data_IF_921304312516
#
_entry.id   IF_921304312516
#
_cell.length_a   1.000
_cell.length_b   1.000
_cell.length_c   1.000
_cell.angle_alpha   90.00
_cell.angle_beta   90.00
_cell.angle_gamma   90.00
#
_symmetry.space_group_name_H-M   'P 1'
#
loop_
_entity.id
_entity.type
_entity.pdbx_description
1 polymer ?
#
# COMPACT_ATOMS: atom_id res chain seq x y z
N UNK A 1 39.07 36.08 -8.68
CA UNK A 1 38.43 35.25 -7.97
C UNK A 1 37.88 34.01 -7.30
N UNK A 2 37.67 34.16 -6.12
CA UNK A 2 37.81 33.27 -5.14
C UNK A 2 36.51 32.18 -5.19
N UNK A 3 36.72 31.38 -5.07
CA UNK A 3 35.61 30.17 -5.34
C UNK A 3 35.08 29.89 -4.16
N UNK A 4 33.43 29.90 -3.69
CA UNK A 4 33.00 29.39 -2.59
C UNK A 4 33.28 28.05 -2.07
N UNK A 5 33.95 28.14 -0.90
CA UNK A 5 34.04 26.96 0.15
C UNK A 5 32.83 26.42 0.35
N UNK A 6 32.47 25.30 -0.23
CA UNK A 6 30.73 24.21 0.00
C UNK A 6 30.92 24.56 1.61
N UNK A 7 29.71 24.81 2.38
CA UNK A 7 29.28 24.87 3.41
C UNK A 7 28.66 23.47 3.92
N UNK A 8 29.31 23.25 4.56
CA UNK A 8 29.07 21.79 5.04
C UNK A 8 27.38 21.95 6.86
N UNK A 9 26.77 21.34 5.15
CA UNK A 9 25.23 21.85 6.21
C UNK A 9 24.66 20.57 7.25
N UNK A 10 24.76 20.83 8.23
CA UNK A 10 24.59 19.62 9.46
C UNK A 10 23.08 19.40 8.98
N UNK A 11 22.57 18.02 9.04
CA UNK A 11 21.61 17.72 8.51
C UNK A 11 21.10 17.50 10.11
N UNK A 12 19.96 18.47 10.42
CA UNK A 12 19.24 17.98 11.80
C UNK A 12 18.52 16.68 11.75
N UNK A 13 18.68 15.53 12.50
CA UNK A 13 18.19 14.50 12.98
C UNK A 13 16.54 14.66 13.13
N UNK A 14 15.79 14.63 11.81
CA UNK A 14 14.32 14.54 11.96
C UNK A 14 13.73 13.41 12.90
N UNK A 15 13.18 14.22 13.87
CA UNK A 15 12.35 13.02 14.80
C UNK A 15 11.75 11.62 13.75
N UNK A 16 11.74 10.48 13.91
CA UNK A 16 11.67 9.30 13.24
C UNK A 16 9.91 9.71 12.84
N UNK A 17 9.08 9.62 11.80
CA UNK A 17 7.77 9.88 11.10
C UNK A 17 6.93 9.12 11.76
N UNK A 18 7.12 8.01 12.95
CA UNK A 18 6.27 6.96 13.70
C UNK A 18 5.89 8.00 14.95
N UNK A 19 6.45 9.07 15.35
CA UNK A 19 6.11 9.82 16.47
C UNK A 19 4.67 10.89 15.87
N UNK A 20 4.95 11.18 14.81
CA UNK A 20 3.92 11.94 14.78
C UNK A 20 2.43 10.71 14.32
N UNK A 21 2.64 9.48 14.06
CA UNK A 21 1.23 8.88 13.83
C UNK A 21 0.08 8.89 15.20
N UNK A 22 -0.83 9.28 15.38
CA UNK A 22 -1.62 9.46 16.16
C UNK A 22 -2.22 8.11 16.58
N UNK A 23 -2.00 6.92 17.39
CA UNK A 23 -2.36 5.81 16.87
C UNK A 23 -2.61 5.25 18.62
N UNK A 24 -4.59 5.14 18.35
CA UNK A 24 -5.03 4.69 19.97
C UNK A 24 -5.62 3.10 19.72
N UNK A 25 -5.94 2.71 21.05
CA UNK A 25 -6.58 2.03 20.77
C UNK A 25 -6.00 0.00 20.08
N UNK A 26 -4.95 0.04 20.15
CA UNK A 26 -3.75 -0.48 19.97
C UNK A 26 -4.01 -2.12 20.55
N UNK A 27 -4.65 -2.96 19.67
CA UNK A 27 -4.38 -4.33 20.48
C UNK A 27 -4.27 -5.26 19.63
N UNK A 28 -3.30 -6.89 20.41
CA UNK A 28 -3.02 -7.75 19.14
C UNK A 28 -3.42 -9.15 20.05
N UNK A 29 -3.88 -9.78 18.82
CA UNK A 29 -4.57 -11.64 19.05
C UNK A 29 -4.07 -12.33 18.12
N UNK A 30 -3.46 -13.01 18.84
CA UNK A 30 -2.19 -14.49 18.53
C UNK A 30 -3.06 -15.37 17.48
N UNK A 31 -4.29 -15.28 17.76
CA UNK A 31 -5.16 -16.80 17.47
C UNK A 31 -6.60 -16.09 16.65
N UNK A 32 -7.27 -16.64 16.02
CA UNK A 32 -7.07 -18.12 14.84
C UNK A 32 -5.61 -17.12 14.39
N UNK A 33 -5.79 -15.77 13.83
CA UNK A 33 -4.75 -15.46 12.78
C UNK A 33 -3.76 -14.83 13.95
N UNK A 34 -2.91 -14.01 13.45
CA UNK A 34 -2.11 -13.17 14.21
C UNK A 34 -2.81 -11.71 13.33
N UNK A 35 -3.13 -10.83 14.11
CA UNK A 35 -4.05 -9.85 13.99
C UNK A 35 -3.81 -8.67 15.23
N UNK A 36 -3.53 -7.37 14.23
CA UNK A 36 -3.01 -6.18 15.43
C UNK A 36 -4.76 -5.02 14.97
N UNK A 37 -5.36 -4.73 16.00
CA UNK A 37 -6.47 -4.01 15.61
C UNK A 37 -6.37 -2.80 16.50
N UNK A 38 -6.64 -1.40 16.04
CA UNK A 38 -6.06 -0.10 16.26
C UNK A 38 -6.84 0.81 15.75
N UNK A 39 -6.89 2.11 16.31
CA UNK A 39 -7.36 3.20 15.50
C UNK A 39 -6.42 4.25 14.75
N UNK A 40 -6.28 4.78 13.96
CA UNK A 40 -5.12 5.31 13.45
C UNK A 40 -5.91 6.94 12.78
N UNK A 41 -5.08 7.39 11.80
CA UNK A 41 -5.50 8.89 11.25
C UNK A 41 -5.80 8.41 10.15
N UNK A 42 -7.28 8.70 9.70
CA UNK A 42 -7.98 8.86 8.55
C UNK A 42 -7.71 9.69 7.57
N UNK A 43 -8.67 9.85 6.36
CA UNK A 43 -8.43 10.43 4.71
C UNK A 43 -8.69 11.63 5.39
N UNK A 44 -7.81 12.74 4.53
CA UNK A 44 -7.91 13.99 4.88
C UNK A 44 -8.49 14.72 3.63
N UNK A 45 -8.89 16.35 3.50
CA UNK A 45 -9.29 16.44 2.02
C UNK A 45 -8.55 16.50 1.00
N UNK A 46 -7.06 16.44 1.44
CA UNK A 46 -6.46 16.09 0.55
C UNK A 46 -6.42 14.83 -0.08
N UNK A 47 -6.70 13.71 0.83
CA UNK A 47 -7.33 12.43 0.01
C UNK A 47 -7.97 12.39 -1.05
N UNK A 48 -8.73 13.20 -1.56
CA UNK A 48 -9.63 13.92 -2.41
C UNK A 48 -9.28 14.24 -4.23
N UNK A 49 -10.00 13.99 -4.80
CA UNK A 49 -9.81 14.82 -5.60
C UNK A 49 -10.98 15.77 -5.61
N UNK A 50 -10.89 17.20 -7.01
CA UNK A 50 -12.02 18.10 -6.72
C UNK A 50 -13.58 17.94 -6.87
N UNK A 51 -13.44 16.17 -7.16
CA UNK A 51 -15.10 15.62 -7.32
C UNK A 51 -15.28 14.45 -6.15
N UNK A 52 -14.49 14.83 -4.95
CA UNK A 52 -14.34 14.20 -3.42
C UNK A 52 -14.27 12.79 -4.34
N UNK A 53 -13.34 12.20 -5.15
CA UNK A 53 -12.82 10.97 -5.59
C UNK A 53 -11.66 10.74 -4.46
N UNK A 54 -11.90 9.59 -4.05
CA UNK A 54 -10.31 8.90 -3.09
C UNK A 54 -9.35 9.20 -3.81
N UNK A 55 -8.39 9.77 -4.13
CA UNK A 55 -7.23 9.08 -4.65
C UNK A 55 -6.70 7.68 -4.39
N UNK A 56 -6.43 7.13 -5.08
CA UNK A 56 -6.04 5.28 -4.94
C UNK A 56 -4.84 5.63 -4.61
N UNK A 57 -3.83 6.69 -4.80
CA UNK A 57 -2.28 6.70 -3.94
C UNK A 57 -2.79 6.99 -3.01
N UNK A 58 -3.07 7.89 -2.22
CA UNK A 58 -3.58 8.38 -0.79
C UNK A 58 -3.95 7.16 -0.30
N UNK A 59 -4.81 6.29 -0.43
CA UNK A 59 -5.17 5.21 0.34
C UNK A 59 -4.03 4.25 0.20
N UNK A 60 -3.20 4.29 -1.06
CA UNK A 60 -1.96 3.40 -0.48
C UNK A 60 -1.27 4.05 0.26
N UNK A 61 -1.17 4.73 0.65
CA UNK A 61 -0.35 5.90 1.54
C UNK A 61 -0.30 5.64 3.00
N UNK A 62 -1.99 6.10 3.59
CA UNK A 62 -2.33 5.59 4.53
C UNK A 62 -1.91 4.17 4.29
N UNK A 63 -1.99 3.22 3.74
CA UNK A 63 -1.73 1.93 3.91
C UNK A 63 -0.24 1.62 3.92
N UNK A 64 0.29 2.09 3.46
CA UNK A 64 2.06 1.55 3.81
C UNK A 64 2.14 2.43 5.04
N UNK A 65 1.90 3.57 5.49
CA UNK A 65 2.34 4.10 6.79
C UNK A 65 1.40 3.41 7.70
N UNK A 66 0.50 3.05 7.83
CA UNK A 66 -0.04 2.07 9.31
C UNK A 66 0.64 0.71 8.64
N UNK A 67 0.56 -0.01 7.73
CA UNK A 67 1.62 -1.21 7.76
C UNK A 67 3.07 -1.14 8.63
N UNK A 68 3.36 0.08 7.77
CA UNK A 68 4.70 0.51 8.53
C UNK A 68 5.06 0.69 10.16
N UNK A 69 3.82 1.19 10.38
CA UNK A 69 3.79 1.39 12.44
C UNK A 69 3.38 -0.02 12.84
N UNK A 70 2.77 -0.50 12.35
CA UNK A 70 2.16 -2.01 13.14
C UNK A 70 3.27 -2.79 13.05
N UNK A 71 3.96 -3.21 12.00
CA UNK A 71 4.94 -3.90 11.77
C UNK A 71 6.69 -3.82 12.76
N UNK A 72 6.49 -2.11 13.26
CA UNK A 72 8.10 -1.53 13.98
C UNK A 72 7.48 -1.50 15.11
N UNK A 73 6.30 -1.12 15.82
CA UNK A 73 5.37 -0.75 16.92
C UNK A 73 6.05 -2.14 17.90
N UNK A 74 7.21 -1.89 18.74
CA UNK A 74 6.63 -3.20 20.14
C UNK A 74 5.55 -3.42 20.57
N UNK A 75 5.19 -4.61 20.86
CA UNK A 75 3.98 -5.17 21.22
C UNK A 75 4.21 -5.18 22.92
N UNK A 76 3.48 -4.22 23.74
CA UNK A 76 3.39 -4.72 24.99
C UNK A 76 3.24 -6.08 26.05
N UNK A 77 4.08 -6.13 26.85
CA UNK A 77 4.23 -7.07 27.62
C UNK A 77 2.85 -7.80 28.35
N UNK A 78 1.83 -6.97 28.28
CA UNK A 78 0.64 -7.09 29.32
C UNK A 78 -0.07 -7.55 27.90
N UNK A 79 -0.05 -7.44 26.84
CA UNK A 79 -1.14 -7.82 25.62
C UNK A 79 -0.59 -9.27 25.29
N UNK A 80 0.09 -10.55 25.80
CA UNK A 80 0.02 -11.63 26.23
C UNK A 80 -1.40 -12.05 26.29
N UNK A 81 -2.48 -12.57 25.76
CA UNK A 81 -3.95 -13.36 25.55
C UNK A 81 -4.15 -13.88 27.18
N UNK A 82 -4.60 -13.57 28.18
CA UNK A 82 -4.74 -13.81 29.45
C UNK A 82 -5.46 -15.21 28.92
N UNK A 83 -4.72 -16.36 29.66
CA UNK A 83 -5.00 -17.85 29.17
C UNK A 83 -6.56 -17.78 30.10
N UNK A 84 -7.70 -17.65 29.05
CA UNK A 84 -9.20 -17.77 29.40
C UNK A 84 -9.58 -18.79 30.40
N UNK A 85 -8.60 -18.32 31.72
CA UNK A 85 -9.33 -19.56 32.70
C UNK A 85 -10.67 -19.39 32.64
N UNK A 86 -11.28 -20.39 33.09
CA UNK A 86 -12.60 -20.38 33.40
C UNK A 86 -12.68 -19.76 35.05
N UNK A 87 -12.92 -18.95 35.06
CA UNK A 87 -12.91 -18.04 36.70
C UNK A 87 -13.95 -17.03 36.53
N UNK A 88 -15.08 -17.56 37.58
CA UNK A 88 -15.49 -16.52 37.80
C UNK A 88 -14.97 -15.30 39.19
N UNK A 89 -15.42 -14.25 38.39
CA UNK A 89 -15.79 -13.01 39.86
C UNK A 89 -14.81 -11.63 39.75
N UNK A 90 -15.31 -10.38 39.29
CA UNK A 90 -14.66 -9.35 40.11
C UNK A 90 -14.11 -8.25 39.35
N UNK A 91 -14.66 -6.85 39.37
CA UNK A 91 -14.07 -5.60 39.01
C UNK A 91 -13.18 -4.78 39.43
N UNK A 92 -12.17 -4.11 38.62
CA UNK A 92 -11.92 -2.72 39.10
C UNK A 92 -11.04 -2.43 38.30
N UNK A 93 -11.03 -0.82 37.69
CA UNK A 93 -10.18 0.18 38.01
C UNK A 93 -8.99 0.23 36.95
N UNK A 94 -9.14 0.82 35.45
CA UNK A 94 -8.45 1.32 34.56
C UNK A 94 -7.54 2.52 34.74
N UNK A 95 -6.65 2.77 35.15
CA UNK A 95 -5.59 4.00 35.11
C UNK A 95 -4.62 4.23 34.26
N UNK A 96 -5.10 5.12 33.52
CA UNK A 96 -3.98 5.92 32.39
C UNK A 96 -2.34 6.40 33.07
N UNK A 97 -1.69 5.79 32.98
CA UNK A 97 -0.52 6.45 32.84
C UNK A 97 0.19 6.47 31.78
N UNK A 98 0.88 7.48 30.90
CA UNK A 98 1.45 7.99 30.17
C UNK A 98 3.00 7.54 30.62
N UNK A 99 3.63 6.79 29.96
CA UNK A 99 5.12 6.67 30.43
C UNK A 99 5.47 7.41 29.11
N UNK A 100 6.35 8.74 29.56
CA UNK A 100 7.78 9.32 28.77
C UNK A 100 8.75 8.45 28.76
N UNK A 101 9.66 8.38 27.85
CA UNK A 101 10.70 7.45 27.80
C UNK A 101 11.31 8.75 27.02
N UNK A 102 12.73 9.39 27.84
CA UNK A 102 13.86 10.26 27.41
C UNK A 102 15.20 9.12 27.04
N UNK A 103 15.42 9.73 25.97
CA UNK A 103 16.59 8.86 25.40
C UNK A 103 18.07 9.73 25.34
N UNK A 104 18.88 9.54 25.81
CA UNK A 104 20.21 10.31 25.81
C UNK A 104 21.10 9.69 24.32
N UNK A 105 21.67 10.79 23.78
CA UNK A 105 22.71 10.10 22.19
C UNK A 105 23.49 10.60 22.46
N UNK A 106 24.90 9.99 22.25
CA UNK A 106 26.23 9.92 22.09
C UNK A 106 26.62 10.22 20.68
N UNK A 107 27.22 10.43 20.53
CA UNK A 107 28.12 11.63 19.00
C UNK A 107 28.71 10.45 18.36
N UNK A 108 28.80 10.05 16.92
CA UNK A 108 29.50 9.50 16.37
C UNK A 108 28.75 9.01 14.49
N UNK A 109 29.48 9.27 13.66
CA UNK A 109 29.95 10.01 12.58
C UNK A 109 28.56 9.19 11.31
N UNK A 110 28.33 10.23 10.54
CA UNK A 110 27.55 10.66 10.05
C UNK A 110 27.60 9.51 8.70
N UNK A 111 26.81 8.68 8.69
CA UNK A 111 26.51 7.81 7.30
C UNK A 111 25.63 6.74 7.91
N UNK A 112 23.55 7.08 6.91
CA UNK A 112 23.13 5.73 7.68
C UNK A 112 22.38 5.59 9.21
N UNK A 113 22.26 6.06 9.63
CA UNK A 113 21.28 5.53 10.85
C UNK A 113 19.76 5.37 10.75
N UNK A 114 19.65 4.66 9.53
CA UNK A 114 18.53 3.99 9.20
C UNK A 114 18.14 2.99 10.42
N UNK A 115 17.51 3.37 11.75
CA UNK A 115 17.25 2.87 12.66
C UNK A 115 17.82 1.31 13.16
N UNK A 116 18.55 1.96 14.19
CA UNK A 116 19.01 0.79 15.11
C UNK A 116 17.98 -0.12 15.42
N UNK A 117 17.76 -1.64 14.46
CA UNK A 117 16.84 -2.38 14.69
C UNK A 117 17.01 -3.11 16.52
N UNK A 118 17.45 -2.40 17.20
CA UNK A 118 17.56 -2.88 18.37
C UNK A 118 16.74 -3.91 19.47
N UNK A 119 15.52 -3.57 18.93
CA UNK A 119 14.52 -4.70 19.80
C UNK A 119 12.91 -4.68 18.95
N UNK A 120 13.36 -4.87 17.81
CA UNK A 120 12.40 -5.71 16.53
C UNK A 120 11.46 -6.69 16.84
N UNK A 121 12.39 -7.74 17.96
CA UNK A 121 12.45 -9.10 18.29
C UNK A 121 10.35 -9.21 18.47
N UNK A 122 9.74 -8.01 19.26
CA UNK A 122 8.58 -7.72 20.19
C UNK A 122 7.41 -7.19 18.96
N UNK A 123 7.95 -6.93 17.77
CA UNK A 123 7.05 -6.34 17.46
C UNK A 123 5.69 -7.28 16.34
N UNK A 124 4.71 -6.77 15.60
CA UNK A 124 4.22 -7.64 15.18
C UNK A 124 4.94 -8.85 13.71
N UNK A 125 4.60 -9.73 13.82
CA UNK A 125 5.23 -10.65 12.92
C UNK A 125 6.85 -10.68 13.33
N UNK A 126 7.34 -9.99 14.28
CA UNK A 126 8.89 -10.19 14.54
C UNK A 126 9.59 -9.88 13.21
N UNK A 127 9.07 -8.83 12.01
CA UNK A 127 9.50 -7.91 10.86
C UNK A 127 10.45 -7.51 10.96
N UNK A 128 11.04 -6.87 11.98
CA UNK A 128 12.65 -5.98 11.93
C UNK A 128 13.63 -7.59 12.14
N UNK A 129 13.56 -8.43 12.81
CA UNK A 129 13.88 -9.62 12.94
C UNK A 129 14.15 -10.66 11.23
N UNK A 130 13.08 -10.18 10.72
CA UNK A 130 12.61 -11.10 9.15
C UNK A 130 13.33 -10.42 8.10
N UNK A 131 13.66 -8.88 8.43
CA UNK A 131 14.42 -8.18 7.38
C UNK A 131 15.82 -7.89 8.07
N UNK A 132 16.26 -8.64 8.98
CA UNK A 132 18.18 -8.60 9.17
C UNK A 132 18.60 -8.80 8.19
N UNK A 133 18.40 -10.36 7.49
CA UNK A 133 19.23 -10.60 6.33
C UNK A 133 18.18 -10.76 5.13
N UNK A 134 17.62 -9.94 4.76
CA UNK A 134 17.11 -9.41 3.39
C UNK A 134 15.72 -8.57 3.25
N UNK A 135 16.10 -7.90 1.97
CA UNK A 135 15.24 -6.56 1.40
C UNK A 135 13.91 -7.76 1.30
N UNK A 136 12.93 -6.74 1.12
CA UNK A 136 11.28 -6.80 0.97
C UNK A 136 10.46 -6.21 0.11
N UNK A 137 10.41 -6.92 -1.11
CA UNK A 137 9.21 -6.15 -2.38
C UNK A 137 7.72 -6.35 -2.21
N UNK A 138 7.76 -5.55 -2.37
CA UNK A 138 5.71 -5.69 -3.36
C UNK A 138 6.01 -5.98 -4.29
N UNK A 139 5.61 -7.56 -4.26
CA UNK A 139 5.44 -8.45 -5.75
C UNK A 139 3.60 -8.03 -5.90
N UNK A 140 2.91 -7.80 -5.50
CA UNK A 140 1.53 -7.74 -5.34
C UNK A 140 0.37 -7.14 -4.56
N UNK A 141 -0.30 -6.33 -4.96
CA UNK A 141 -1.62 -5.42 -4.19
C UNK A 141 -2.62 -5.97 -4.97
N UNK A 142 -3.80 -6.35 -4.04
CA UNK A 142 -5.33 -6.42 -4.20
C UNK A 142 -6.03 -5.51 -3.15
N UNK A 143 -6.46 -3.91 -3.57
CA UNK A 143 -7.12 -2.97 -3.14
C UNK A 143 -8.12 -3.11 -3.40
N UNK A 144 -9.62 -3.11 -2.50
CA UNK A 144 -10.86 -3.59 -2.83
C UNK A 144 -11.34 -2.43 -1.74
N UNK A 145 -12.50 -1.69 -2.68
CA UNK A 145 -13.13 0.00 -1.81
C UNK A 145 -14.78 -0.45 -1.72
N UNK A 146 -15.54 0.12 -0.91
CA UNK A 146 -16.63 -0.18 -0.60
C UNK A 146 -17.86 0.88 -1.29
N UNK A 147 -18.15 0.75 -0.96
CA UNK A 147 -19.10 2.20 -1.63
C UNK A 147 -19.60 2.77 -0.73
N UNK A 148 -19.07 2.57 0.54
CA UNK A 148 -19.07 3.68 2.17
C UNK A 148 -18.35 4.33 1.47
N UNK A 149 -16.85 3.86 1.22
CA UNK A 149 -15.99 5.17 0.49
C UNK A 149 -16.15 6.10 0.16
N UNK A 150 -17.44 6.22 -0.82
CA UNK A 150 -17.42 7.60 -1.34
C UNK A 150 -18.97 8.45 -0.78
N UNK A 151 -19.31 7.61 0.05
CA UNK A 151 -20.85 8.41 0.54
C UNK A 151 -20.08 9.15 1.50
N UNK A 152 -20.56 10.90 1.40
CA UNK A 152 -19.63 12.11 1.81
C UNK A 152 -20.14 12.02 3.21
N UNK A 153 -21.40 11.02 3.67
CA UNK A 153 -21.67 11.43 5.33
C UNK A 153 -21.42 10.04 6.23
N UNK A 154 -20.22 9.38 5.77
CA UNK A 154 -19.53 8.85 6.22
C UNK A 154 -18.17 9.04 6.62
N UNK A 155 -18.19 9.37 7.80
CA UNK A 155 -16.80 9.92 8.66
C UNK A 155 -15.54 9.21 8.09
N UNK A 156 -14.96 9.76 8.02
CA UNK A 156 -13.23 8.97 7.28
C UNK A 156 -11.96 9.44 7.86
N UNK A 157 -12.14 10.37 9.47
CA UNK A 157 -11.28 11.48 9.90
C UNK A 157 -10.60 10.12 10.86
N UNK A 158 -11.12 9.19 11.21
CA UNK A 158 -10.48 8.10 12.09
C UNK A 158 -10.47 6.77 11.86
N UNK A 159 -9.79 5.95 11.01
CA UNK A 159 -10.22 4.85 10.78
C UNK A 159 -10.09 3.42 12.21
N UNK A 160 -10.59 2.64 12.51
CA UNK A 160 -9.99 1.21 12.79
C UNK A 160 -9.51 0.62 12.23
N UNK A 161 -8.41 0.57 12.25
CA UNK A 161 -7.57 -0.66 11.60
C UNK A 161 -7.46 -2.37 12.05
N UNK A 162 -7.49 -2.97 11.29
CA UNK A 162 -7.49 -4.31 11.44
C UNK A 162 -6.32 -4.90 10.31
N UNK A 163 -4.96 -5.31 11.12
CA UNK A 163 -4.16 -5.80 10.53
C UNK A 163 -3.36 -7.43 10.52
N UNK A 164 -3.45 -8.20 9.83
CA UNK A 164 -3.87 -9.37 9.57
C UNK A 164 -2.29 -10.14 9.06
N UNK A 165 -1.95 -10.90 9.35
CA UNK A 165 -0.92 -12.37 8.41
C UNK A 165 -2.40 -12.93 7.78
N UNK A 166 -2.12 -12.59 6.40
CA UNK A 166 -2.78 -13.64 5.43
C UNK A 166 -2.30 -14.98 4.64
N UNK A 167 -0.59 -14.95 4.67
CA UNK A 167 -0.11 -16.19 4.00
C UNK A 167 1.33 -16.25 4.18
N UNK A 168 2.10 -17.18 4.39
CA UNK A 168 3.33 -17.34 4.29
C UNK A 168 3.96 -18.44 3.63
N UNK A 169 4.10 -18.18 2.34
CA UNK A 169 4.57 -18.99 1.33
C UNK A 169 6.50 -19.40 1.68
N UNK A 170 6.76 -19.88 0.38
CA UNK A 170 8.41 -20.07 0.32
C UNK A 170 9.40 -19.32 0.60
N UNK A 171 8.50 -18.28 -0.20
CA UNK A 171 9.76 -16.73 -0.44
C UNK A 171 8.92 -15.69 -0.34
N UNK A 172 7.31 -15.86 -0.06
CA UNK A 172 6.60 -14.83 0.17
C UNK A 172 5.73 -14.96 1.62
N UNK A 173 5.44 -13.73 2.13
CA UNK A 173 4.78 -13.40 3.31
C UNK A 173 3.21 -12.24 2.61
N UNK A 174 2.11 -12.61 2.71
CA UNK A 174 1.24 -11.63 2.52
C UNK A 174 0.34 -10.92 3.91
N UNK A 175 -0.44 -10.14 3.73
CA UNK A 175 -0.69 -9.00 5.15
C UNK A 175 -2.00 -8.73 4.60
N UNK A 176 -2.99 -8.59 5.09
CA UNK A 176 -4.38 -8.11 4.91
C UNK A 176 -4.38 -6.79 5.76
N UNK A 177 -4.73 -5.59 5.17
CA UNK A 177 -5.35 -4.38 6.05
C UNK A 177 -7.06 -3.95 5.27
N UNK A 178 -7.68 -4.00 6.82
CA UNK A 178 -8.89 -3.56 6.89
C UNK A 178 -9.37 -2.53 7.40
N UNK A 179 -9.91 -1.59 6.61
CA UNK A 179 -9.93 -0.12 7.16
C UNK A 179 -11.55 0.36 7.41
N UNK A 180 -11.76 0.58 8.76
CA UNK A 180 -13.42 0.80 8.97
C UNK A 180 -13.71 2.53 9.30
N UNK A 181 -15.20 3.17 8.93
CA UNK A 181 -15.12 4.19 9.45
C UNK A 181 -16.40 3.90 10.23
N UNK A 182 -17.14 5.20 10.99
CA UNK A 182 -17.86 5.15 11.34
C UNK A 182 -19.15 5.71 10.41
N UNK A 183 -20.25 4.56 10.67
CA UNK A 183 -21.38 4.85 9.81
C UNK A 183 -22.37 5.93 10.63
N UNK A 184 -23.68 5.98 9.86
CA UNK A 184 -24.39 6.82 9.95
C UNK A 184 -25.02 6.50 11.11
N UNK A 185 -24.92 5.24 11.77
CA UNK A 185 -26.17 3.99 12.10
C UNK A 185 -25.08 4.34 13.56
N UNK A 186 -23.56 4.98 13.62
CA UNK A 186 -22.85 4.66 14.87
C UNK A 186 -21.49 3.56 14.44
N UNK A 187 -22.16 2.31 13.52
CA UNK A 187 -21.61 0.94 13.80
C UNK A 187 -20.23 1.22 12.69
N UNK A 188 -19.33 0.40 12.94
CA UNK A 188 -18.00 0.41 12.06
C UNK A 188 -18.85 -0.08 10.99
N UNK A 189 -18.36 0.52 9.65
CA UNK A 189 -18.55 0.43 7.87
C UNK A 189 -17.13 -0.14 7.49
N UNK A 190 -16.87 -1.59 6.80
CA UNK A 190 -15.76 -1.46 6.09
C UNK A 190 -15.79 -0.40 4.51
N UNK A 191 -14.47 0.24 4.48
CA UNK A 191 -14.45 1.09 3.56
C UNK A 191 -13.82 1.01 2.47
N UNK A 192 -12.22 0.10 2.72
CA UNK A 192 -11.61 -0.63 1.79
C UNK A 192 -10.97 -1.66 2.38
N UNK A 193 -9.90 -2.59 1.98
CA UNK A 193 -9.35 -3.31 2.42
C UNK A 193 -8.07 -3.82 1.27
N UNK A 194 -7.27 -3.92 2.12
CA UNK A 194 -5.51 -3.77 0.97
C UNK A 194 -5.27 -5.13 1.53
N UNK A 195 -4.74 -6.56 0.27
CA UNK A 195 -4.16 -7.73 0.56
C UNK A 195 -2.93 -7.31 -0.29
N UNK A 196 -1.55 -7.23 0.98
CA UNK A 196 -0.42 -6.83 0.14
C UNK A 196 0.59 -8.42 0.40
N UNK A 197 0.91 -8.77 -0.53
CA UNK A 197 2.39 -9.67 -0.71
C UNK A 197 3.89 -9.10 -0.88
N UNK A 198 4.47 -9.13 -0.47
CA UNK A 198 6.11 -9.31 -0.54
C UNK A 198 6.56 -10.53 -0.35
N UNK A 199 8.12 -10.37 -1.44
CA UNK A 199 8.91 -11.14 -1.91
C UNK A 199 10.21 -10.67 -0.83
N UNK A 200 10.65 -12.13 -0.36
CA UNK A 200 11.64 -11.96 0.50
C UNK A 200 13.10 -11.87 -0.48
N UNK A 201 14.07 -11.18 -0.77
CA UNK A 201 14.96 -10.54 -1.57
C UNK A 201 16.66 -10.81 -0.88
N UNK A 202 17.18 -11.50 -1.09
CA UNK A 202 18.43 -11.85 -0.73
C UNK A 202 19.33 -10.09 -1.07
N UNK A 203 20.06 -9.53 -0.29
CA UNK A 203 20.48 -8.11 -0.21
C UNK A 203 21.28 -8.04 -0.96
N UNK A 204 22.51 -9.21 -0.99
CA UNK A 204 23.72 -9.14 -2.28
C UNK A 204 23.07 -9.47 -3.59
N UNK A 205 22.44 -10.64 -3.80
CA UNK A 205 22.32 -11.41 -5.08
C UNK A 205 21.03 -10.50 -5.90
N UNK A 206 19.86 -9.64 -5.19
CA UNK A 206 18.94 -9.14 -5.37
C UNK A 206 18.17 -10.22 -6.11
N UNK A 207 18.08 -11.14 -5.83
CA UNK A 207 17.57 -12.74 -6.10
C UNK A 207 15.79 -12.90 -5.25
N UNK A 208 15.26 -13.42 -5.23
CA UNK A 208 14.04 -13.89 -4.27
C UNK A 208 14.73 -15.05 -3.64
N UNK A 209 14.73 -15.05 -2.26
CA UNK A 209 15.21 -16.12 -1.04
C UNK A 209 14.04 -16.38 -0.08
N UNK A 210 14.35 -17.66 0.13
CA UNK A 210 13.06 -18.67 1.22
C UNK A 210 12.97 -17.62 2.75
N UNK A 211 11.69 -17.72 3.25
CA UNK A 211 11.09 -16.76 4.38
C UNK A 211 12.28 -17.61 5.56
N UNK A 212 12.70 -17.16 6.33
CA UNK A 212 13.80 -17.44 7.55
C UNK A 212 12.93 -18.83 7.97
N UNK A 213 13.72 -20.22 8.23
CA UNK A 213 12.69 -21.18 8.66
C UNK A 213 12.16 -21.03 10.45
N UNK A 214 13.09 -20.19 11.11
CA UNK A 214 12.20 -19.53 12.61
C UNK A 214 11.13 -19.10 12.19
N UNK A 215 10.59 -18.26 11.16
CA UNK A 215 9.40 -17.06 11.04
C UNK A 215 8.32 -18.37 10.08
N UNK A 216 8.86 -19.32 9.46
CA UNK A 216 7.69 -20.56 8.95
C UNK A 216 7.34 -21.29 10.12
N UNK A 217 7.91 -21.56 10.73
CA UNK A 217 7.81 -22.48 12.50
C UNK A 217 6.85 -21.77 13.18
N UNK A 218 7.07 -20.35 12.91
CA UNK A 218 6.36 -19.72 14.15
C UNK A 218 4.89 -19.40 13.50
N UNK A 219 4.92 -19.19 12.08
CA UNK A 219 3.82 -18.66 11.36
C UNK A 219 3.11 -19.19 10.21
N UNK A 220 3.36 -20.38 9.43
CA UNK A 220 2.68 -20.90 8.55
C UNK A 220 1.73 -21.55 8.82
N UNK A 221 0.84 -21.52 8.41
CA UNK A 221 -0.86 -21.99 8.48
C UNK A 221 -1.37 -21.09 9.52
N UNK A 222 -0.86 -20.35 10.32
CA UNK A 222 -1.47 -19.34 10.79
C UNK A 222 -2.09 -18.03 10.59
N UNK A 223 -1.76 -18.05 8.58
CA UNK A 223 -2.65 -16.99 8.12
C UNK A 223 -4.00 -17.37 7.78
N UNK A 224 -5.34 -16.28 7.46
CA UNK A 224 -6.25 -16.01 7.00
C UNK A 224 -6.55 -16.06 5.65
N UNK A 225 -5.44 -17.21 4.72
CA UNK A 225 -5.44 -16.88 3.22
C UNK A 225 -5.15 -18.64 3.25
N UNK A 226 -5.69 -18.97 2.58
CA UNK A 226 -5.31 -20.79 2.23
C UNK A 226 -4.06 -20.78 1.57
N UNK A 227 -4.01 -19.93 0.02
CA UNK A 227 -3.04 -19.80 -0.74
C UNK A 227 -1.85 -18.35 -0.80
N UNK A 228 -0.84 -18.50 -1.17
CA UNK A 228 -0.71 -16.69 -2.12
C UNK A 228 -1.65 -16.60 -2.90
N UNK A 229 -0.74 -15.20 -3.37
CA UNK A 229 -1.71 -14.41 -4.23
C UNK A 229 -1.01 -14.15 -5.50
N UNK A 230 -1.69 -14.54 -6.61
CA UNK A 230 -1.35 -14.76 -8.00
C UNK A 230 -2.04 -14.12 -8.74
N UNK A 231 -1.94 -12.71 -9.56
CA UNK A 231 -2.44 -12.39 -10.86
C UNK A 231 -1.36 -12.99 -11.87
N UNK A 232 -2.54 -13.65 -12.28
CA UNK A 232 -1.88 -14.49 -13.82
C UNK A 232 -1.43 -13.04 -14.44
N UNK A 233 -0.31 -13.18 -14.95
CA UNK A 233 0.38 -12.19 -16.46
C UNK A 233 -0.94 -12.85 -17.64
N UNK A 234 -1.21 -11.45 -17.82
CA UNK A 234 -2.40 -11.23 -19.44
C UNK A 234 -1.14 -10.63 -20.11
N UNK A 235 -1.85 -11.44 -21.98
CA UNK A 235 -1.28 -10.51 -22.57
C UNK A 235 -1.49 -9.44 -23.07
N UNK A 236 -0.79 -8.24 -23.19
CA UNK A 236 -0.90 -7.31 -24.17
C UNK A 236 -1.21 -7.25 -25.47
N UNK A 237 -2.72 -6.76 -26.09
CA UNK A 237 -2.85 -6.89 -27.14
C UNK A 237 -2.15 -5.83 -28.55
N UNK A 238 -2.14 -6.22 -29.59
CA UNK A 238 -1.73 -5.43 -30.47
C UNK A 238 -2.02 -4.13 -30.91
N UNK A 239 -3.43 -4.23 -30.02
CA UNK A 239 -4.25 -2.74 -30.10
C UNK A 239 -4.45 -2.38 -28.87
N UNK A 240 -3.54 -0.75 -28.43
CA UNK A 240 -3.93 -0.56 -27.18
C UNK A 240 -4.07 0.69 -27.40
N UNK A 241 -4.53 1.63 -26.54
CA UNK A 241 -4.48 3.12 -26.16
C UNK A 241 -3.03 3.44 -25.44
N UNK A 242 -2.04 3.86 -25.86
CA UNK A 242 -0.85 4.41 -25.21
C UNK A 242 -0.51 5.89 -24.70
N UNK A 243 -0.21 5.41 -23.11
CA UNK A 243 0.37 6.69 -22.78
C UNK A 243 1.79 7.18 -22.29
N UNK A 244 2.27 7.83 -23.05
CA UNK A 244 3.75 8.31 -22.05
C UNK A 244 3.87 8.99 -20.99
N UNK A 245 4.82 8.34 -20.29
CA UNK A 245 5.32 8.80 -18.80
C UNK A 245 6.61 8.82 -18.81
N UNK A 246 6.99 10.51 -18.58
CA UNK A 246 8.36 10.76 -17.83
C UNK A 246 8.17 10.63 -16.22
N UNK A 247 9.19 9.43 -15.68
CA UNK A 247 9.54 9.29 -14.21
C UNK A 247 10.26 10.75 -13.65
N UNK A 248 9.17 10.85 -12.53
CA UNK A 248 9.66 12.64 -11.92
C UNK A 248 10.10 12.38 -10.99
N UNK A 249 10.50 13.06 -10.19
CA UNK A 249 11.50 12.95 -8.30
C UNK A 249 10.56 12.86 -7.80
N UNK A 250 9.08 13.67 -8.04
CA UNK A 250 8.04 13.41 -7.16
C UNK A 250 7.20 11.89 -7.04
N UNK A 251 7.69 10.85 -8.15
CA UNK A 251 7.37 10.00 -8.42
C UNK A 251 8.63 8.90 -7.30
N UNK A 252 9.62 9.24 -7.19
CA UNK A 252 10.39 8.53 -6.31
C UNK A 252 10.61 8.33 -4.79
N UNK A 253 10.86 7.03 -4.55
CA UNK A 253 10.95 6.91 -3.31
C UNK A 253 12.24 6.79 -2.09
N UNK A 254 12.61 6.59 -1.24
CA UNK A 254 13.71 6.81 -0.30
C UNK A 254 14.53 5.90 -0.85
N UNK A 255 14.45 5.06 -1.70
CA UNK A 255 15.74 4.24 -2.05
C UNK A 255 15.60 4.41 -3.63
N UNK A 256 15.74 5.53 -3.97
CA UNK A 256 15.84 5.97 -5.34
C UNK A 256 14.82 5.31 -6.77
N UNK A 257 13.87 4.63 -6.10
CA UNK A 257 13.37 3.87 -7.19
C UNK A 257 11.76 4.52 -7.05
N UNK A 258 10.97 4.78 -8.67
CA UNK A 258 9.64 5.25 -8.64
C UNK A 258 8.61 4.28 -7.46
N UNK A 259 8.20 4.99 -6.84
CA UNK A 259 7.07 4.23 -5.65
C UNK A 259 6.61 3.29 -6.35
N UNK A 260 5.99 2.27 -5.21
CA UNK A 260 4.74 1.25 -6.00
C UNK A 260 3.01 2.42 -6.60
N UNK A 261 3.20 2.71 -5.70
CA UNK A 261 1.84 3.93 -6.29
C UNK A 261 2.36 4.69 -7.30
N UNK A 262 3.03 5.09 -7.58
CA UNK A 262 3.10 6.17 -8.51
C UNK A 262 2.52 5.31 -9.98
N UNK A 263 2.74 3.82 -10.26
CA UNK A 263 2.19 2.82 -11.18
C UNK A 263 0.64 3.07 -11.06
N UNK A 264 0.04 3.09 -10.22
CA UNK A 264 -1.06 3.79 -9.97
C UNK A 264 -1.76 4.61 -10.53
N UNK A 265 -1.12 5.37 -9.72
CA UNK A 265 -1.52 7.00 -10.61
C UNK A 265 -1.23 7.04 -12.08
N UNK A 266 -0.21 6.50 -12.73
CA UNK A 266 0.21 7.04 -13.90
C UNK A 266 -0.81 6.03 -14.98
N UNK A 267 -1.66 5.25 -14.51
CA UNK A 267 -2.46 3.85 -15.08
C UNK A 267 -3.96 5.28 -14.77
N UNK A 268 -4.53 5.57 -13.94
CA UNK A 268 -5.63 6.31 -13.29
C UNK A 268 -5.52 7.57 -14.41
N UNK A 269 -4.16 8.36 -14.85
CA UNK A 269 -3.77 9.18 -15.49
C UNK A 269 -4.13 9.34 -16.78
N UNK A 270 -3.27 8.07 -17.23
CA UNK A 270 -3.68 7.56 -18.73
C UNK A 270 -5.42 6.81 -18.97
N UNK A 271 -6.39 7.30 -17.86
CA UNK A 271 -7.84 6.25 -18.23
C UNK A 271 -8.23 7.71 -18.42
N UNK A 272 -7.62 8.71 -17.93
CA UNK A 272 -8.07 9.95 -17.86
C UNK A 272 -7.66 10.79 -19.40
N UNK A 273 -6.58 10.59 -19.48
CA UNK A 273 -6.31 10.92 -20.86
C UNK A 273 -6.83 10.32 -22.22
N UNK A 274 -7.44 8.74 -22.00
CA UNK A 274 -7.95 8.19 -23.06
C UNK A 274 -9.51 8.63 -23.20
N UNK A 275 -10.03 9.19 -22.50
CA UNK A 275 -11.57 9.71 -21.80
C UNK A 275 -11.39 11.14 -22.94
N UNK A 276 -10.37 11.64 -23.25
CA UNK A 276 -10.39 13.21 -23.48
C UNK A 276 -11.00 13.03 -24.68
N UNK A 277 -11.67 14.05 -25.25
CA UNK A 277 -12.35 14.24 -27.27
C UNK A 277 -10.92 14.27 -27.82
N UNK A 278 -10.96 13.36 -28.37
CA UNK A 278 -9.76 13.44 -29.73
C UNK A 278 -9.22 15.04 -29.56
N UNK A 279 -8.15 15.47 -29.46
CA UNK A 279 -7.57 16.70 -29.94
C UNK A 279 -6.77 15.90 -31.41
N UNK A 280 -7.29 15.79 -32.51
CA UNK A 280 -7.34 15.45 -33.40
C UNK A 280 -6.01 16.53 -33.99
N UNK A 281 -4.77 16.36 -34.50
CA UNK A 281 -3.94 17.01 -34.84
C UNK A 281 -3.01 17.56 -34.16
N UNK A 282 -1.93 17.02 -33.57
CA UNK A 282 -0.82 16.92 -33.14
C UNK A 282 0.30 15.94 -33.16
N UNK A 283 0.52 15.01 -34.14
CA UNK A 283 2.19 14.85 -34.18
C UNK A 283 2.70 13.42 -33.60
N UNK A 284 2.07 12.46 -32.46
CA UNK A 284 2.72 12.01 -31.51
C UNK A 284 2.05 10.65 -31.39
N UNK A 285 0.41 10.49 -31.15
CA UNK A 285 -0.13 9.40 -30.72
C UNK A 285 -0.06 8.14 -31.67
N UNK A 286 0.46 6.44 -31.53
CA UNK A 286 -0.24 5.65 -32.42
C UNK A 286 -1.83 5.50 -32.12
N UNK A 287 -1.87 6.26 -33.33
CA UNK A 287 -3.76 6.20 -33.16
C UNK A 287 -3.87 4.82 -33.74
N UNK A 288 -4.73 3.99 -33.09
CA UNK A 288 -5.65 2.98 -33.96
C UNK A 288 -6.93 3.98 -34.69
N UNK A 289 -7.06 3.70 -36.28
CA UNK A 289 -7.79 4.18 -36.74
C UNK A 289 -8.98 2.95 -36.80
N UNK A 290 -9.87 4.12 -36.07
CA UNK A 290 -11.37 3.19 -35.89
C UNK A 290 -12.51 3.14 -35.01
N UNK A 291 -11.76 3.67 -33.62
CA UNK A 291 -12.74 2.99 -32.36
C UNK A 291 -12.47 3.49 -31.20
N UNK A 292 -13.03 3.74 -29.91
CA UNK A 292 -12.60 3.74 -28.54
C UNK A 292 -11.90 2.20 -28.08
N UNK A 293 -11.05 2.61 -27.92
CA UNK A 293 -10.17 1.49 -27.00
C UNK A 293 -10.96 0.98 -25.55
N UNK A 294 -11.18 2.17 -24.86
CA UNK A 294 -12.13 1.54 -23.54
C UNK A 294 -13.66 2.31 -24.53
N UNK A 295 -14.11 1.49 -24.38
CA UNK A 295 -15.80 1.31 -24.79
C UNK A 295 -16.58 1.28 -23.51
N UNK A 296 -16.50 0.36 -22.80
CA UNK A 296 -17.83 0.70 -21.74
C UNK A 296 -16.88 1.27 -20.79
N UNK A 297 -15.97 2.10 -20.53
CA UNK A 297 -15.67 2.86 -19.28
C UNK A 297 -16.41 4.35 -20.10
N UNK A 298 -17.18 5.16 -19.48
CA UNK A 298 -17.59 6.38 -19.69
C UNK A 298 -17.24 6.95 -18.25
N UNK A 299 -17.72 8.42 -18.49
CA UNK A 299 -17.53 9.24 -17.39
C UNK A 299 -18.09 9.09 -16.36
N UNK A 300 -19.64 8.55 -17.01
CA UNK A 300 -20.39 7.79 -15.89
C UNK A 300 -19.72 6.56 -14.70
N UNK A 301 -19.57 5.64 -15.52
CA UNK A 301 -18.49 4.24 -14.89
C UNK A 301 -17.15 4.98 -14.13
N UNK A 302 -16.27 6.13 -14.21
CA UNK A 302 -15.54 7.03 -13.49
C UNK A 302 -16.34 7.50 -12.23
N UNK A 303 -17.46 7.97 -12.67
CA UNK A 303 -17.67 8.82 -11.28
C UNK A 303 -19.04 7.99 -10.48
N UNK A 304 -19.04 6.46 -10.90
CA UNK A 304 -19.26 5.54 -10.07
C UNK A 304 -18.20 5.09 -9.10
N UNK A 305 -17.14 5.38 -9.10
CA UNK A 305 -15.90 5.26 -8.28
C UNK A 305 -14.99 3.95 -8.63
N UNK A 306 -13.53 3.83 -8.24
CA UNK A 306 -12.70 2.45 -8.31
C UNK A 306 -13.56 1.28 -7.64
N UNK A 307 -14.03 0.50 -7.77
CA UNK A 307 -14.26 -0.80 -6.78
C UNK A 307 -13.05 -1.51 -6.50
N UNK A 308 -12.14 -2.16 -7.38
CA UNK A 308 -11.37 -2.63 -6.84
C UNK A 308 -9.86 -2.86 -7.88
N UNK A 309 -8.77 -2.67 -7.74
CA UNK A 309 -7.43 -2.92 -8.36
C UNK A 309 -6.98 -4.23 -7.94
N UNK A 310 -5.89 -4.58 -8.51
CA UNK A 310 -4.56 -6.09 -8.61
C UNK A 310 -4.02 -5.29 -9.17
N UNK A 311 -2.53 -5.38 -8.71
CA UNK A 311 -1.48 -5.04 -9.21
C UNK A 311 -0.37 -6.17 -9.08
N UNK A 312 0.60 -6.34 -10.11
CA UNK A 312 1.63 -7.62 -9.98
C UNK A 312 2.91 -6.55 -10.07
N UNK A 313 3.64 -6.34 -9.71
CA UNK A 313 5.42 -5.73 -10.01
C UNK A 313 6.46 -6.28 -10.73
N UNK A 314 7.13 -5.93 -11.46
CA UNK A 314 7.75 -6.98 -12.03
C UNK A 314 9.06 -6.50 -12.06
N UNK A 315 9.41 -4.76 -12.22
CA UNK A 315 10.58 -4.23 -12.42
C UNK A 315 10.55 -2.67 -11.90
N UNK A 316 11.32 -2.31 -11.25
CA UNK A 316 11.90 -1.09 -10.82
C UNK A 316 11.66 0.18 -11.83
N UNK A 317 11.29 1.37 -12.07
CA UNK A 317 11.72 2.27 -12.64
C UNK A 317 12.73 3.24 -11.58
N UNK A 318 13.51 4.44 -12.41
CA UNK A 318 14.13 5.59 -11.68
C UNK A 318 13.52 6.66 -12.41
N UNK A 319 14.22 7.34 -12.17
CA UNK A 319 14.00 8.95 -12.12
C UNK A 319 14.57 9.23 -14.03
N UNK A 320 13.73 10.09 -14.91
CA UNK A 320 13.92 10.48 -15.91
C UNK A 320 13.90 8.74 -16.56
N UNK A 321 13.31 8.00 -16.27
CA UNK A 321 12.89 6.58 -17.04
C UNK A 321 11.60 7.06 -17.76
N UNK A 322 11.84 6.62 -19.23
CA UNK A 322 10.53 6.66 -20.19
C UNK A 322 10.13 5.39 -19.83
N UNK A 323 8.26 5.53 -19.48
CA UNK A 323 7.75 4.47 -19.44
C UNK A 323 6.40 4.97 -20.32
N UNK A 324 6.18 3.75 -21.00
CA UNK A 324 4.35 3.43 -22.00
C UNK A 324 3.35 2.81 -21.28
N UNK A 325 2.70 3.35 -20.87
CA UNK A 325 0.99 2.74 -19.93
C UNK A 325 0.07 2.17 -21.03
N UNK A 326 -0.05 1.37 -21.44
CA UNK A 326 -0.77 0.73 -22.01
C UNK A 326 -2.21 0.14 -21.63
N UNK A 327 -3.40 0.43 -22.35
CA UNK A 327 -4.42 0.18 -21.54
C UNK A 327 -5.53 -0.36 -22.80
N UNK A 328 -6.54 -1.49 -22.10
CA UNK A 328 -7.35 -1.89 -22.95
C UNK A 328 -8.70 -2.93 -22.24
N UNK A 329 -9.52 -3.38 -22.89
CA UNK A 329 -10.73 -4.08 -21.93
C UNK A 329 -10.28 -5.71 -22.70
N UNK A 330 -10.89 -6.63 -22.00
CA UNK A 330 -10.78 -8.16 -22.59
C UNK A 330 -12.42 -8.58 -22.31
N UNK A 331 -13.12 -7.28 -22.72
CA UNK A 331 -14.61 -7.70 -22.66
C UNK A 331 -15.57 -8.05 -21.48
N UNK A 332 -14.83 -7.61 -20.50
CA UNK A 332 -15.70 -7.58 -18.69
C UNK A 332 -15.78 -6.26 -18.82
N UNK A 333 -17.32 -5.98 -18.81
CA UNK A 333 -17.59 -4.75 -18.45
C UNK A 333 -16.98 -3.77 -17.36
N UNK A 334 -16.62 -2.76 -16.95
CA UNK A 334 -16.06 -1.93 -16.18
C UNK A 334 -15.02 -2.39 -15.96
N UNK A 335 -14.45 -3.45 -16.51
CA UNK A 335 -12.82 -3.75 -15.89
C UNK A 335 -11.89 -2.67 -17.34
N UNK A 336 -10.81 -2.35 -16.68
CA UNK A 336 -9.70 -1.59 -17.72
C UNK A 336 -8.28 -2.68 -17.32
N UNK A 337 -7.65 -3.27 -18.42
CA UNK A 337 -6.54 -3.93 -18.21
C UNK A 337 -5.45 -2.91 -18.70
N UNK A 338 -4.63 -3.29 -17.39
CA UNK A 338 -3.67 -1.94 -18.05
C UNK A 338 -1.95 -2.88 -17.97
N UNK A 339 -1.13 -3.01 -18.92
CA UNK A 339 0.40 -3.00 -18.94
C UNK A 339 1.14 -1.78 -18.68
N UNK A 340 2.31 -1.87 -18.04
CA UNK A 340 3.27 -0.74 -18.04
C UNK A 340 4.69 -1.30 -18.83
N UNK A 341 5.12 -1.02 -19.58
CA UNK A 341 6.64 -0.78 -20.58
C UNK A 341 7.47 -0.06 -20.01
N UNK A 342 8.69 -0.13 -19.79
CA UNK A 342 9.77 0.22 -19.82
C UNK A 342 11.19 -0.29 -21.25
N UNK A 343 11.69 0.26 -21.93
CA UNK A 343 12.91 -0.28 -22.78
C UNK A 343 11.76 -1.47 -23.73
N UNK A 344 11.20 -1.41 -23.87
CA UNK A 344 9.97 -3.00 -24.54
C UNK A 344 9.78 -3.93 -23.58
N UNK A 345 10.08 -3.81 -22.51
CA UNK A 345 9.88 -4.97 -21.45
C UNK A 345 8.75 -4.30 -20.29
N UNK A 346 8.30 -5.72 -19.77
CA UNK A 346 6.30 -5.40 -18.97
C UNK A 346 7.38 -4.97 -17.79
N UNK A 347 7.09 -3.98 -17.01
CA UNK A 347 7.73 -3.70 -15.53
C UNK A 347 6.18 -3.81 -14.76
N UNK A 348 5.24 -3.90 -15.39
CA UNK A 348 3.90 -3.76 -14.18
C UNK A 348 2.79 -3.92 -14.94
N UNK A 349 2.12 -4.99 -13.90
CA UNK A 349 0.59 -5.50 -14.84
C UNK A 349 -0.54 -4.64 -13.54
N UNK A 350 -1.60 -4.23 -13.96
CA UNK A 350 -2.52 -3.53 -13.39
C UNK A 350 -4.31 -4.46 -14.02
N UNK A 351 -5.30 -4.57 -13.20
CA UNK A 351 -6.61 -4.69 -13.88
C UNK A 351 -6.90 -3.67 -12.36
N UNK A 352 -7.90 -2.46 -13.32
CA UNK A 352 -8.90 -2.29 -12.34
C UNK A 352 -10.49 -2.45 -12.85
N UNK A 353 -11.55 -2.20 -11.92
CA UNK A 353 -12.63 -2.63 -11.81
C UNK A 353 -13.45 -1.39 -10.85
N UNK A 354 -14.19 -0.83 -11.92
CA UNK A 354 -15.48 -0.07 -11.56
C UNK A 354 -16.53 -0.39 -10.96
N UNK A 355 -17.44 0.19 -10.13
CA UNK A 355 -18.72 -0.08 -9.83
C UNK A 355 -19.80 -0.38 -11.02
N UNK A 356 -20.29 -1.13 -10.78
CA UNK A 356 -22.02 -1.59 -11.88
C UNK A 356 -22.92 -0.31 -11.50
N UNK A 357 -23.85 -0.01 -12.17
CA UNK A 357 -24.95 0.37 -12.43
C UNK A 357 -25.72 0.15 -11.37
N UNK A 358 -26.15 -1.43 -11.06
CA UNK A 358 -27.11 -1.92 -9.92
C UNK A 358 -26.68 -1.13 -8.29
N UNK A 359 -25.29 -1.19 -8.37
CA UNK A 359 -24.56 -1.09 -7.36
C UNK A 359 -24.99 0.78 -6.87
N UNK A 360 -26.39 0.66 -6.44
CA UNK A 360 -26.50 2.29 -6.15
C UNK A 360 -25.93 2.92 -4.98
N UNK A 361 -25.53 4.31 -4.54
CA UNK A 361 -24.95 4.62 -3.47
C UNK A 361 -26.12 4.96 -2.37
#
# INVERSE_FOLDING_TARGET
>A
MASPTPTTRTAKTSKAPMESMHVTNFRYTASPHPTVECTVPGLSHESYDKDWIPRTSSLMWVDALTRYYVLHRPLDDQTEPSKQGDGVGSSSGISSQVAGLSLQTETGSAGQKLWSYEDTTRAFLNWGQFLKNAHSFGQYSELTMTKALYDREVSKWTLDLRFRLGFVGACSVTKICEYFARGKDGKNVLIWSNKYQQVAVDKKTRQPTRVPTWFKDKYQGKGCLSQAMVLRPFKKPEVTFCHPILVQYSDIDEYGHANWSAYIKWTTDAIHAAMLPDKQNGNGSCQTKGGRVLRSITKETLGRGLHKFQVTYFRECLEGDHVEVHLWEDGQPNQVLCCLVKSGEEICQIKLFYFDDDESL
#
